data_IF_729647197598
#
_entry.id   IF_729647197598
#
_cell.length_a   1.000
_cell.length_b   1.000
_cell.length_c   1.000
_cell.angle_alpha   90.00
_cell.angle_beta   90.00
_cell.angle_gamma   90.00
#
_symmetry.space_group_name_H-M   'P 1'
#
loop_
_entity.id
_entity.type
_entity.pdbx_description
1 polymer ?
#
# COMPACT_ATOMS: atom_id res chain seq x y z
N UNK A 1 0.40 10.55 -32.55
CA UNK A 1 -0.82 10.94 -33.04
C UNK A 1 -1.61 11.29 -31.62
N UNK A 2 -2.68 12.55 -31.81
CA UNK A 2 -3.37 12.49 -30.46
C UNK A 2 -4.80 12.22 -30.63
N UNK A 3 -5.36 11.54 -29.68
CA UNK A 3 -6.17 10.96 -29.48
C UNK A 3 -7.85 11.30 -28.32
N UNK A 4 -8.77 11.07 -29.23
CA UNK A 4 -9.71 11.41 -28.31
C UNK A 4 -10.93 10.42 -28.03
N UNK A 5 -11.08 10.37 -26.73
CA UNK A 5 -12.31 9.18 -26.57
C UNK A 5 -13.41 9.56 -25.64
N UNK A 6 -14.89 9.75 -25.79
CA UNK A 6 -16.03 10.30 -25.68
C UNK A 6 -16.56 11.78 -26.33
N UNK A 7 -17.28 12.20 -25.64
CA UNK A 7 -17.60 14.02 -26.15
C UNK A 7 -15.88 14.86 -25.99
N UNK A 8 -16.02 15.19 -27.52
CA UNK A 8 -15.42 16.77 -27.43
C UNK A 8 -15.89 18.23 -27.41
N UNK A 9 -15.77 18.77 -26.70
CA UNK A 9 -15.80 20.00 -26.65
C UNK A 9 -14.73 20.87 -26.91
N UNK A 10 -14.54 21.29 -27.74
CA UNK A 10 -13.13 21.80 -28.67
C UNK A 10 -13.26 23.14 -27.82
N UNK A 11 -11.92 23.37 -27.39
CA UNK A 11 -11.67 24.99 -27.00
C UNK A 11 -10.48 25.35 -28.26
N UNK A 12 -10.57 26.96 -28.07
CA UNK A 12 -9.13 27.26 -29.14
C UNK A 12 -7.85 27.00 -29.01
N UNK A 13 -7.22 26.11 -27.95
CA UNK A 13 -5.89 26.12 -27.66
C UNK A 13 -6.04 24.16 -27.67
N UNK A 14 -7.11 23.61 -28.13
CA UNK A 14 -6.88 22.13 -28.48
C UNK A 14 -6.11 21.87 -29.54
N UNK A 15 -4.75 21.25 -29.69
CA UNK A 15 -4.79 20.33 -30.91
C UNK A 15 -5.63 19.60 -31.37
N UNK A 16 -5.19 19.43 -32.98
CA UNK A 16 -5.96 18.26 -33.38
C UNK A 16 -5.88 16.68 -33.13
N UNK A 17 -7.63 16.20 -32.65
CA UNK A 17 -7.78 14.76 -32.40
C UNK A 17 -8.35 14.14 -33.61
N UNK A 18 -7.99 12.59 -33.54
CA UNK A 18 -8.80 11.61 -34.01
C UNK A 18 -9.64 11.53 -32.93
N UNK A 19 -10.56 11.73 -33.13
CA UNK A 19 -12.28 11.33 -32.28
C UNK A 19 -12.63 10.16 -32.33
N UNK A 20 -13.28 9.24 -31.33
CA UNK A 20 -13.27 8.16 -31.18
C UNK A 20 -14.27 8.05 -29.95
N UNK A 21 -15.79 7.28 -30.35
CA UNK A 21 -16.67 7.22 -29.22
C UNK A 21 -16.61 5.87 -28.12
N UNK A 22 -15.34 4.97 -28.58
CA UNK A 22 -15.17 4.08 -27.71
C UNK A 22 -13.89 3.63 -27.53
N UNK A 23 -12.78 2.94 -26.72
CA UNK A 23 -11.61 1.87 -26.77
C UNK A 23 -11.48 1.34 -27.26
N UNK A 24 -12.33 0.52 -28.11
CA UNK A 24 -12.81 -0.74 -28.93
C UNK A 24 -12.14 -0.46 -30.28
N UNK A 25 -13.17 0.84 -30.44
CA UNK A 25 -13.17 1.29 -32.10
C UNK A 25 -11.19 1.88 -32.09
N UNK A 26 -10.79 2.40 -30.88
CA UNK A 26 -9.72 2.67 -31.46
C UNK A 26 -8.35 1.44 -31.72
N UNK A 27 -8.31 0.09 -30.73
CA UNK A 27 -7.95 -0.90 -30.61
C UNK A 27 -7.99 -1.75 -31.71
N UNK A 28 -9.23 -1.95 -32.68
CA UNK A 28 -9.50 -2.24 -33.97
C UNK A 28 -8.51 -1.30 -34.86
N UNK A 29 -8.27 -0.56 -35.06
CA UNK A 29 -7.83 0.02 -35.86
C UNK A 29 -5.94 -0.02 -35.99
N UNK A 30 -5.86 -0.96 -34.58
CA UNK A 30 -4.09 -1.09 -34.18
C UNK A 30 -3.53 0.08 -34.28
N UNK A 31 -4.12 1.48 -33.62
CA UNK A 31 -3.38 2.49 -34.04
C UNK A 31 -2.45 2.68 -32.69
N UNK A 32 -1.26 3.37 -33.19
CA UNK A 32 -0.21 3.39 -31.50
C UNK A 32 -0.61 4.76 -31.06
N UNK A 33 -1.00 5.10 -29.76
CA UNK A 33 -1.19 6.73 -29.82
C UNK A 33 -0.07 7.47 -28.94
N UNK A 34 0.20 8.05 -29.33
CA UNK A 34 1.15 9.05 -28.09
C UNK A 34 0.62 9.48 -27.14
N UNK A 35 -0.57 10.62 -27.39
CA UNK A 35 -1.05 11.32 -26.04
C UNK A 35 -2.81 10.66 -26.63
N UNK A 36 -3.86 10.03 -25.29
CA UNK A 36 -4.91 9.87 -25.49
C UNK A 36 -5.89 11.14 -24.13
N UNK A 37 -6.84 11.45 -24.65
CA UNK A 37 -7.33 11.92 -23.89
C UNK A 37 -8.79 11.45 -23.49
N UNK A 38 -9.44 10.77 -22.13
CA UNK A 38 -10.66 10.50 -22.48
C UNK A 38 -11.85 11.50 -21.68
N UNK A 39 -12.74 11.95 -22.36
CA UNK A 39 -13.97 12.53 -21.40
C UNK A 39 -15.45 11.56 -21.63
N UNK A 40 -15.15 10.76 -20.55
CA UNK A 40 -16.23 9.37 -20.07
C UNK A 40 -16.52 9.58 -18.42
N UNK A 41 -17.82 8.59 -18.71
CA UNK A 41 -17.77 8.72 -17.07
C UNK A 41 -17.20 8.17 -16.11
N UNK A 42 -17.37 8.29 -14.87
CA UNK A 42 -16.15 7.68 -14.29
C UNK A 42 -15.71 6.09 -14.45
N UNK A 43 -17.12 5.46 -13.98
CA UNK A 43 -17.18 3.84 -14.25
C UNK A 43 -16.23 2.99 -15.28
N UNK A 44 -17.07 4.14 -16.84
CA UNK A 44 -16.45 3.65 -18.46
C UNK A 44 -15.05 4.04 -18.47
N UNK A 45 -14.51 5.04 -17.79
CA UNK A 45 -13.17 5.76 -17.66
C UNK A 45 -12.37 4.54 -17.03
N UNK A 46 -12.95 4.56 -16.24
CA UNK A 46 -11.68 3.25 -15.52
C UNK A 46 -11.94 2.24 -16.39
N UNK A 47 -12.89 1.59 -16.82
CA UNK A 47 -12.62 0.48 -17.67
C UNK A 47 -11.71 0.67 -18.65
N UNK A 48 -12.31 1.72 -19.52
CA UNK A 48 -11.02 2.26 -20.61
C UNK A 48 -9.50 2.27 -20.31
N UNK A 49 -9.15 3.14 -18.93
CA UNK A 49 -8.10 3.03 -18.58
C UNK A 49 -7.33 1.53 -18.44
N UNK A 50 -7.93 0.65 -17.98
CA UNK A 50 -7.77 -0.47 -17.98
C UNK A 50 -6.82 -1.11 -19.21
N UNK A 51 -8.25 -1.09 -19.84
CA UNK A 51 -8.18 -1.83 -21.39
C UNK A 51 -6.37 -1.01 -21.97
N UNK A 52 -6.46 0.21 -21.86
CA UNK A 52 -5.63 1.13 -22.81
C UNK A 52 -3.75 0.65 -21.80
N UNK A 53 -3.92 0.48 -20.73
CA UNK A 53 -3.06 0.26 -20.19
C UNK A 53 -2.24 -1.43 -20.38
N UNK A 54 -3.58 -2.27 -20.42
CA UNK A 54 -3.72 -3.66 -20.56
C UNK A 54 -2.63 -4.09 -22.15
N UNK A 55 -2.83 -3.35 -22.89
CA UNK A 55 -2.85 -3.62 -24.56
C UNK A 55 -1.59 -3.21 -24.88
N UNK A 56 -0.62 -3.30 -25.31
CA UNK A 56 1.08 -3.49 -25.61
C UNK A 56 1.20 -1.85 -26.23
N UNK A 57 0.38 -1.77 -27.68
CA UNK A 57 0.35 -0.53 -28.28
C UNK A 57 -0.06 0.56 -28.09
N UNK A 58 -0.78 0.62 -26.59
CA UNK A 58 -1.51 2.08 -25.91
C UNK A 58 -0.44 1.85 -24.39
N UNK A 59 -0.11 0.81 -23.79
CA UNK A 59 0.16 0.78 -21.75
C UNK A 59 1.10 2.23 -22.02
N UNK A 60 2.02 2.59 -22.97
CA UNK A 60 2.86 3.62 -22.77
C UNK A 60 2.47 4.88 -22.83
N UNK A 61 0.93 5.08 -23.77
CA UNK A 61 0.33 6.29 -24.34
C UNK A 61 0.52 7.38 -22.71
N UNK A 62 0.55 8.61 -23.04
CA UNK A 62 0.30 9.78 -22.00
C UNK A 62 -1.30 9.99 -22.29
N UNK A 63 -1.79 9.37 -20.88
CA UNK A 63 -3.01 9.42 -21.04
C UNK A 63 -3.62 10.23 -19.69
N UNK A 64 -4.41 11.60 -20.51
CA UNK A 64 -5.06 12.47 -19.47
C UNK A 64 -6.66 12.47 -19.49
N UNK A 65 -7.48 12.91 -18.56
CA UNK A 65 -8.79 12.64 -18.21
C UNK A 65 -9.36 13.75 -18.05
N UNK A 66 -10.38 14.34 -18.36
CA UNK A 66 -11.10 15.46 -18.21
C UNK A 66 -11.60 15.49 -16.54
N UNK A 67 -11.90 14.47 -16.22
CA UNK A 67 -12.51 14.34 -14.84
C UNK A 67 -12.11 13.27 -14.21
N UNK A 68 -11.61 13.25 -12.80
CA UNK A 68 -11.36 12.36 -11.98
C UNK A 68 -11.55 10.94 -12.10
N UNK A 69 -11.95 9.77 -11.81
CA UNK A 69 -12.29 8.63 -11.66
C UNK A 69 -11.43 8.07 -10.34
N UNK A 70 -12.22 6.30 -10.24
CA UNK A 70 -11.34 5.89 -9.10
C UNK A 70 -10.23 5.56 -9.31
N UNK A 71 -9.75 5.41 -10.18
CA UNK A 71 -8.50 4.52 -11.15
C UNK A 71 -7.44 5.62 -12.07
N UNK A 72 -8.09 6.83 -12.34
CA UNK A 72 -7.53 7.85 -12.55
C UNK A 72 -6.28 8.47 -11.91
N UNK A 73 -6.17 8.58 -10.71
CA UNK A 73 -4.78 8.50 -9.89
C UNK A 73 -3.76 7.65 -10.32
N UNK A 74 -4.41 6.22 -10.54
CA UNK A 74 -3.00 5.42 -10.91
C UNK A 74 -3.02 4.87 -12.37
N UNK A 75 -4.05 4.95 -13.44
CA UNK A 75 -3.52 4.80 -14.65
C UNK A 75 -3.95 5.91 -15.44
N UNK A 76 -4.02 7.05 -15.35
CA UNK A 76 -3.56 8.00 -15.80
C UNK A 76 -3.02 8.94 -15.80
N UNK A 77 -2.62 9.78 -16.61
CA UNK A 77 -0.28 10.57 -16.18
C UNK A 77 -1.17 12.56 -15.90
N UNK A 78 -2.69 12.59 -15.66
CA UNK A 78 -3.30 13.94 -15.06
C UNK A 78 -4.40 14.45 -15.65
N UNK A 79 -4.94 15.32 -15.14
CA UNK A 79 -6.44 15.94 -16.01
C UNK A 79 -5.68 16.72 -17.42
N UNK A 80 -6.80 16.58 -18.03
CA UNK A 80 -6.54 17.71 -18.88
C UNK A 80 -7.00 18.87 -18.83
N UNK A 81 -6.14 19.84 -19.22
CA UNK A 81 -5.63 21.20 -18.73
C UNK A 81 -5.07 22.00 -19.57
N UNK A 82 -4.52 23.37 -19.82
CA UNK A 82 -4.16 24.11 -20.60
C UNK A 82 -3.25 23.72 -20.88
N UNK A 83 -2.10 23.53 -19.42
CA UNK A 83 -0.25 23.09 -19.02
C UNK A 83 -0.38 21.63 -20.04
N UNK A 84 -1.36 20.80 -20.23
CA UNK A 84 -0.80 19.50 -21.20
C UNK A 84 0.52 19.37 -21.53
N UNK A 85 0.93 20.53 -22.41
CA UNK A 85 2.05 20.23 -23.44
C UNK A 85 3.28 19.78 -22.92
N UNK A 86 3.73 20.62 -21.75
CA UNK A 86 4.47 20.56 -20.85
C UNK A 86 5.10 19.38 -20.42
N UNK A 87 4.09 18.31 -19.66
CA UNK A 87 4.49 17.09 -19.08
C UNK A 87 4.64 16.36 -19.94
N UNK A 88 3.60 16.74 -21.62
CA UNK A 88 3.47 15.89 -23.29
C UNK A 88 5.22 16.14 -23.29
N UNK A 89 5.72 17.35 -23.35
CA UNK A 89 6.87 16.93 -24.14
C UNK A 89 7.60 16.62 -23.15
N UNK A 90 7.78 16.80 -22.11
CA UNK A 90 8.81 15.51 -21.00
C UNK A 90 8.70 14.19 -21.59
N UNK A 91 7.26 13.74 -21.83
CA UNK A 91 7.01 12.38 -21.72
C UNK A 91 7.70 11.89 -23.11
N UNK A 92 7.24 12.53 -24.45
CA UNK A 92 8.18 12.47 -25.60
C UNK A 92 9.64 12.43 -25.73
N UNK A 93 10.27 12.84 -25.02
CA UNK A 93 11.82 13.52 -25.21
C UNK A 93 12.33 12.05 -23.89
N UNK A 94 11.45 11.79 -23.07
CA UNK A 94 11.79 10.67 -22.14
C UNK A 94 11.68 9.10 -23.09
N UNK A 95 10.03 9.12 -23.93
CA UNK A 95 10.27 8.14 -24.70
C UNK A 95 11.08 7.84 -25.82
N UNK A 96 11.14 8.98 -26.09
CA UNK A 96 12.74 8.20 -27.32
C UNK A 96 13.92 7.79 -26.93
N UNK A 97 14.03 7.92 -25.24
CA UNK A 97 15.45 7.45 -24.92
C UNK A 97 15.55 5.79 -24.29
N UNK A 98 14.22 5.24 -24.10
CA UNK A 98 13.95 3.97 -23.90
C UNK A 98 14.43 2.91 -24.78
N UNK A 99 15.37 2.07 -24.91
CA UNK A 99 15.98 1.30 -25.69
C UNK A 99 15.93 -0.03 -24.97
N UNK A 100 15.27 -0.59 -23.44
CA UNK A 100 14.76 -1.49 -23.10
C UNK A 100 13.92 -2.32 -24.37
N UNK A 101 14.33 -3.53 -24.37
CA UNK A 101 12.94 -4.18 -24.96
C UNK A 101 11.80 -4.98 -23.64
N UNK A 102 10.74 -3.93 -23.75
CA UNK A 102 9.78 -4.13 -22.45
C UNK A 102 8.51 -5.41 -23.21
N UNK A 103 8.63 -5.51 -24.14
CA UNK A 103 7.00 -6.09 -24.91
C UNK A 103 6.56 -7.54 -24.13
N UNK A 104 7.69 -7.91 -24.32
CA UNK A 104 7.70 -9.26 -23.39
C UNK A 104 7.62 -10.12 -22.02
N UNK A 105 8.08 -8.82 -20.89
CA UNK A 105 8.10 -8.69 -19.77
C UNK A 105 7.57 -7.73 -18.86
N UNK A 106 6.88 -8.20 -17.97
CA UNK A 106 6.20 -7.03 -17.02
C UNK A 106 6.81 -6.37 -16.29
N UNK A 107 8.15 -6.67 -16.19
CA UNK A 107 9.38 -5.87 -15.12
C UNK A 107 9.58 -5.02 -15.93
N UNK A 108 10.06 -4.87 -17.35
CA UNK A 108 10.74 -4.43 -18.54
C UNK A 108 9.35 -3.35 -18.78
N UNK A 109 8.38 -3.65 -18.67
CA UNK A 109 7.04 -2.30 -18.40
C UNK A 109 6.78 -2.22 -17.70
N UNK A 110 7.10 -2.19 -16.60
CA UNK A 110 6.64 -0.86 -15.52
C UNK A 110 7.73 -0.37 -15.34
N UNK A 111 9.25 -0.71 -15.66
CA UNK A 111 10.38 0.44 -15.43
C UNK A 111 10.35 1.38 -16.72
N UNK A 112 9.56 1.03 -17.74
CA UNK A 112 9.71 1.57 -19.06
C UNK A 112 8.42 2.90 -18.76
N UNK A 113 7.40 2.26 -17.74
CA UNK A 113 6.55 2.95 -17.86
C UNK A 113 6.55 4.14 -16.89
N UNK A 114 7.54 3.79 -15.46
CA UNK A 114 7.64 5.06 -14.69
C UNK A 114 8.78 5.59 -15.06
N UNK A 115 9.74 5.45 -16.00
CA UNK A 115 10.51 5.92 -16.60
C UNK A 115 10.08 7.36 -17.78
N UNK A 116 8.83 6.61 -18.76
CA UNK A 116 7.95 7.89 -19.41
C UNK A 116 7.49 8.43 -18.55
N UNK A 117 6.78 8.36 -17.62
CA UNK A 117 6.08 9.24 -17.18
C UNK A 117 6.62 10.58 -15.92
N UNK A 118 6.73 11.68 -16.16
CA UNK A 118 7.38 12.70 -15.30
C UNK A 118 6.96 12.33 -13.72
N UNK A 119 7.92 12.27 -12.97
CA UNK A 119 7.33 11.97 -11.71
C UNK A 119 6.21 10.40 -11.54
N UNK A 120 6.54 9.57 -11.98
CA UNK A 120 5.67 8.59 -11.99
C UNK A 120 6.14 7.60 -10.54
N UNK A 121 5.06 7.91 -9.77
CA UNK A 121 5.31 7.08 -8.21
C UNK A 121 4.27 5.64 -8.83
N UNK A 122 4.47 4.59 -8.51
CA UNK A 122 3.65 3.67 -8.19
C UNK A 122 3.08 3.55 -6.95
N UNK A 123 1.41 4.20 -7.04
CA UNK A 123 0.79 4.28 -5.96
C UNK A 123 0.10 3.15 -5.46
N UNK A 124 -0.07 2.50 -4.17
CA UNK A 124 -0.70 1.83 -3.62
C UNK A 124 -2.17 2.34 -3.82
N UNK A 125 -3.28 1.40 -4.23
CA UNK A 125 -4.64 1.35 -4.37
C UNK A 125 -5.53 1.13 -2.78
N UNK A 126 -6.42 1.63 -2.24
CA UNK A 126 -6.77 1.06 -1.03
C UNK A 126 -7.97 -0.05 -1.41
N UNK A 127 -8.29 -1.14 -0.83
CA UNK A 127 -9.24 -2.00 -1.80
C UNK A 127 -9.83 -2.83 -0.38
N UNK A 128 -10.46 -1.95 0.95
CA UNK A 128 -10.48 -2.75 1.97
C UNK A 128 -11.66 -4.18 1.62
N UNK A 129 -12.48 -4.15 0.91
CA UNK A 129 -13.31 -5.32 0.74
C UNK A 129 -12.47 -6.11 0.17
N UNK A 130 -11.41 -6.23 -0.05
CA UNK A 130 -10.62 -7.62 -0.24
C UNK A 130 -9.76 -7.71 0.63
N UNK A 131 -9.13 -9.38 0.53
CA UNK A 131 -8.21 -10.05 2.13
C UNK A 131 -6.63 -9.30 1.69
N UNK A 132 -6.41 -8.77 0.79
CA UNK A 132 -5.10 -8.16 0.51
C UNK A 132 -5.33 -6.49 0.86
N UNK A 133 -6.04 -6.56 1.27
CA UNK A 133 -6.63 -4.61 1.72
C UNK A 133 -6.29 -3.83 1.03
N UNK A 134 -4.82 -3.57 -0.20
CA UNK A 134 -4.20 -2.82 -1.07
C UNK A 134 -3.91 -3.70 -2.19
N UNK A 135 -3.91 -2.93 -3.73
CA UNK A 135 -2.94 -3.53 -4.72
C UNK A 135 -2.26 -2.37 -5.31
N UNK A 136 -1.95 -2.74 -6.54
CA UNK A 136 -1.57 -2.14 -7.77
C UNK A 136 -2.00 -1.74 -8.70
N UNK A 137 -3.11 -1.07 -9.34
CA UNK A 137 -4.09 -1.07 -10.45
C UNK A 137 -2.65 -1.52 -11.94
N UNK A 138 -1.78 -0.65 -11.88
CA UNK A 138 -1.36 -0.62 -13.13
C UNK A 138 -0.34 -2.34 -12.84
N UNK A 139 0.19 -2.86 -12.19
CA UNK A 139 0.79 -4.33 -12.08
C UNK A 139 -0.45 -5.31 -12.70
N UNK A 140 -2.02 -4.84 -12.08
CA UNK A 140 -2.61 -5.70 -12.79
C UNK A 140 -3.53 -6.00 -14.56
N UNK A 141 -2.88 -4.31 -14.51
CA UNK A 141 -2.76 -4.44 -16.51
C UNK A 141 -1.93 -4.61 -16.91
N UNK A 142 -0.81 -5.51 -16.02
CA UNK A 142 0.92 -5.87 -16.83
C UNK A 142 0.53 -7.46 -16.38
N UNK A 143 -0.79 -7.87 -16.02
CA UNK A 143 -1.00 -9.46 -15.92
C UNK A 143 -0.11 -9.99 -14.06
N UNK A 144 0.19 -8.92 -13.23
CA UNK A 144 0.29 -9.39 -12.23
C UNK A 144 -0.65 -9.40 -11.22
N UNK A 145 -0.96 -10.68 -10.99
CA UNK A 145 -2.15 -10.98 -9.69
C UNK A 145 -1.99 -10.33 -8.69
N UNK A 146 -3.30 -9.35 -7.93
CA UNK A 146 -3.02 -8.76 -7.20
C UNK A 146 -2.22 -9.28 -5.39
N UNK A 147 -2.39 -10.31 -5.09
CA UNK A 147 -1.81 -10.81 -4.23
C UNK A 147 -0.23 -11.55 -4.07
N UNK A 148 0.08 -11.52 -5.17
CA UNK A 148 1.69 -11.82 -5.95
C UNK A 148 2.29 -10.33 -6.00
N UNK A 149 1.40 -8.98 -6.00
CA UNK A 149 2.18 -8.14 -6.26
C UNK A 149 3.22 -7.09 -4.83
N UNK A 150 3.15 -7.19 -4.25
CA UNK A 150 3.75 -7.14 -2.84
C UNK A 150 5.10 -8.06 -3.05
N UNK A 151 5.01 -9.17 -3.40
CA UNK A 151 6.32 -10.16 -3.07
C UNK A 151 6.56 -10.20 -4.66
N UNK A 152 6.17 -9.52 -5.96
CA UNK A 152 7.15 -9.30 -7.08
C UNK A 152 7.53 -8.08 -6.93
N UNK A 153 7.05 -7.29 -6.30
CA UNK A 153 7.60 -5.34 -5.92
C UNK A 153 8.99 -5.82 -4.86
N UNK A 154 8.68 -6.42 -4.31
CA UNK A 154 9.46 -7.09 -2.87
C UNK A 154 10.81 -7.57 -4.29
N UNK A 155 10.84 -8.43 -4.93
CA UNK A 155 11.98 -9.27 -5.79
C UNK A 155 12.24 -8.05 -6.73
N UNK A 156 12.03 -6.60 -7.39
CA UNK A 156 12.61 -5.75 -8.05
C UNK A 156 13.02 -4.66 -6.83
N UNK A 157 13.01 -4.67 -6.04
CA UNK A 157 13.03 -4.07 -4.86
C UNK A 157 14.58 -4.34 -4.49
N UNK A 158 14.70 -6.28 -3.91
CA UNK A 158 15.79 -6.50 -4.12
C UNK A 158 17.19 -6.46 -5.53
N UNK A 159 16.26 -6.43 -6.45
CA UNK A 159 17.65 -6.46 -7.78
C UNK A 159 17.79 -4.78 -8.05
N UNK A 160 17.40 -3.65 -6.94
CA UNK A 160 17.67 -2.42 -6.75
C UNK A 160 17.35 -1.75 -8.28
N UNK A 161 15.89 -2.06 -8.97
CA UNK A 161 15.66 -1.64 -9.97
C UNK A 161 14.33 -0.58 -9.79
N UNK A 162 13.67 -1.40 -8.58
CA UNK A 162 12.81 0.29 -7.57
C UNK A 162 13.53 0.40 -6.56
N UNK A 163 12.80 1.14 -6.04
CA UNK A 163 13.05 1.80 -4.55
C UNK A 163 11.76 2.96 -4.03
N UNK A 164 11.85 2.49 -2.66
CA UNK A 164 11.07 2.39 -1.83
C UNK A 164 11.03 3.75 -2.03
N UNK A 165 9.09 4.79 -2.01
CA UNK A 165 9.41 6.26 -2.15
C UNK A 165 8.50 6.78 -1.05
N UNK A 166 7.52 6.21 -0.37
CA UNK A 166 7.34 6.75 0.61
C UNK A 166 6.12 5.44 1.25
N UNK A 167 6.26 5.49 2.41
CA UNK A 167 5.29 4.41 3.40
C UNK A 167 3.60 4.80 3.47
N UNK A 168 2.97 4.32 2.61
CA UNK A 168 1.68 4.43 3.02
C UNK A 168 0.70 4.16 3.68
N UNK A 169 1.21 2.47 4.11
CA UNK A 169 0.29 2.41 5.54
C UNK A 169 0.98 0.90 5.63
N UNK A 170 1.07 0.66 7.40
CA UNK A 170 1.57 -1.03 8.19
C UNK A 170 0.35 -1.69 8.64
N UNK A 171 0.29 -2.99 7.67
CA UNK A 171 -0.99 -3.63 8.15
C UNK A 171 -0.59 -4.87 8.82
N UNK A 172 -1.32 -5.99 9.43
CA UNK A 172 -1.05 -7.49 10.29
C UNK A 172 -2.37 -7.78 9.12
N UNK A 173 -2.07 -8.95 8.85
CA UNK A 173 -2.58 -10.00 8.51
C UNK A 173 -2.52 -11.08 8.92
N UNK A 174 -3.74 -12.02 9.24
CA UNK A 174 -3.81 -13.55 9.65
C UNK A 174 -2.74 -14.28 9.21
N UNK A 175 -1.94 -14.99 10.17
CA UNK A 175 -1.21 -15.99 9.88
C UNK A 175 -1.41 -17.19 9.04
N UNK A 176 -2.46 -17.78 9.24
CA UNK A 176 -3.49 -19.14 8.49
C UNK A 176 -3.72 -18.75 6.83
N UNK A 177 -4.55 -17.23 7.20
CA UNK A 177 -4.74 -17.29 5.38
C UNK A 177 -4.73 -16.36 4.41
N UNK A 178 -3.73 -15.26 5.55
CA UNK A 178 -2.68 -13.92 5.05
C UNK A 178 -4.18 -13.09 4.49
N UNK A 179 -5.55 -12.62 5.25
CA UNK A 179 -6.09 -11.48 5.10
C UNK A 179 -5.98 -11.12 6.20
N UNK A 180 -6.25 -9.60 5.86
CA UNK A 180 -6.19 -8.44 6.19
C UNK A 180 -7.37 -8.14 7.14
N UNK A 181 -8.53 -8.70 6.86
CA UNK A 181 -9.34 -8.38 7.82
C UNK A 181 -9.82 -9.19 9.64
N UNK A 182 -8.99 -8.30 10.21
CA UNK A 182 -9.19 -8.48 11.03
C UNK A 182 -10.12 -7.81 12.19
N UNK A 183 -10.78 -8.78 13.11
CA UNK A 183 -10.74 -7.96 14.64
C UNK A 183 -10.48 -7.90 15.86
N UNK A 184 -9.92 -6.57 16.25
CA UNK A 184 -9.47 -6.99 17.46
C UNK A 184 -10.13 -7.03 18.50
N UNK A 185 -9.83 -7.84 20.20
CA UNK A 185 -11.13 -8.77 20.70
C UNK A 185 -10.43 -8.08 22.08
N UNK A 186 -10.95 -7.42 23.01
CA UNK A 186 -10.36 -7.53 24.62
C UNK A 186 -10.96 -9.20 25.04
N UNK A 187 -10.05 -9.87 25.23
CA UNK A 187 -10.45 -11.18 26.24
C UNK A 187 -9.93 -11.68 27.49
N UNK A 188 -10.96 -12.40 28.41
CA UNK A 188 -9.65 -12.53 29.94
C UNK A 188 -8.81 -13.13 29.90
N UNK A 189 -7.80 -12.61 30.18
CA UNK A 189 -6.64 -13.17 30.36
C UNK A 189 -6.55 -15.27 31.22
N UNK A 190 -7.36 -15.18 31.19
CA UNK A 190 -7.51 -16.68 31.78
C UNK A 190 -8.13 -17.64 31.29
N UNK A 191 -9.44 -17.51 30.65
CA UNK A 191 -9.96 -18.62 29.67
C UNK A 191 -10.23 -17.93 28.41
N UNK A 192 -9.92 -16.94 28.13
CA UNK A 192 -9.91 -15.99 26.47
C UNK A 192 -11.05 -15.87 26.48
N UNK A 193 -11.96 -16.05 27.08
CA UNK A 193 -13.68 -15.09 26.85
C UNK A 193 -13.74 -13.95 26.27
N UNK A 194 -14.89 -13.48 25.83
CA UNK A 194 -15.11 -12.38 25.40
C UNK A 194 -16.07 -11.86 25.58
N UNK A 195 -16.98 -12.90 26.64
CA UNK A 195 -17.63 -12.17 27.38
C UNK A 195 -17.40 -11.63 29.06
N UNK A 196 -17.04 -10.21 28.70
CA UNK A 196 -16.21 -9.64 29.76
C UNK A 196 -16.90 -7.87 30.30
N UNK A 197 -17.43 -7.92 31.63
CA UNK A 197 -18.27 -6.64 31.77
C UNK A 197 -17.59 -5.84 32.51
N UNK A 198 -17.45 -4.57 32.68
CA UNK A 198 -17.04 -3.36 33.18
C UNK A 198 -17.81 -3.76 34.35
N UNK A 199 -16.50 -3.86 36.02
CA UNK A 199 -17.19 -4.09 37.28
C UNK A 199 -16.38 -3.03 38.24
N UNK A 200 -17.43 -1.91 38.85
CA UNK A 200 -16.44 -1.49 40.19
C UNK A 200 -16.40 -1.98 41.02
N UNK A 201 -15.02 -1.86 41.77
CA UNK A 201 -15.11 -2.69 42.66
C UNK A 201 -13.99 -1.73 43.92
N UNK A 202 -14.26 -2.04 44.76
CA UNK A 202 -13.97 -1.61 46.22
C UNK A 202 -12.80 -2.47 47.30
N UNK A 203 -12.31 -1.80 47.51
CA UNK A 203 -10.94 -2.28 48.20
C UNK A 203 -11.13 -2.01 49.75
N UNK A 204 -11.49 -2.91 50.96
CA UNK A 204 -11.42 -2.55 51.82
C UNK A 204 -10.21 -2.61 52.53
N UNK A 205 -9.74 -1.63 53.67
CA UNK A 205 -8.33 -1.02 54.19
C UNK A 205 -8.69 -1.87 55.20
N UNK A 206 -9.76 -2.43 55.98
CA UNK A 206 -9.62 -3.18 57.37
C UNK A 206 -8.96 -4.64 57.41
N UNK A 207 -9.57 -5.28 56.18
CA UNK A 207 -9.22 -6.50 55.88
C UNK A 207 -8.76 -6.81 54.69
N UNK A 208 -8.55 -6.00 53.67
CA UNK A 208 -7.68 -5.97 52.05
C UNK A 208 -8.74 -7.01 51.32
N UNK A 209 -10.21 -7.16 51.86
CA UNK A 209 -10.85 -7.71 50.92
C UNK A 209 -11.23 -6.51 49.62
N UNK A 210 -11.59 -7.21 48.34
CA UNK A 210 -11.62 -6.51 46.88
C UNK A 210 -12.56 -7.74 46.29
N UNK A 211 -14.01 -6.69 45.86
CA UNK A 211 -15.10 -7.05 45.23
C UNK A 211 -15.94 -6.17 45.04
N UNK A 212 -16.75 -6.68 43.99
CA UNK A 212 -17.72 -5.73 43.38
C UNK A 212 -18.75 -4.76 44.26
N UNK A 213 -18.72 -3.18 43.48
CA UNK A 213 -19.22 -2.32 44.58
C UNK A 213 -20.15 -2.81 45.08
N UNK A 214 -20.83 -3.79 44.13
CA UNK A 214 -22.37 -4.08 44.48
C UNK A 214 -22.65 -4.55 45.75
N UNK A 215 -21.84 -5.34 45.81
CA UNK A 215 -21.40 -6.18 47.27
C UNK A 215 -21.54 -5.58 48.72
N UNK A 216 -20.51 -5.14 48.29
CA UNK A 216 -20.52 -3.88 49.56
C UNK A 216 -21.87 -2.60 49.95
N UNK A 217 -23.10 -2.64 49.17
CA UNK A 217 -23.85 -1.92 49.08
C UNK A 217 -25.00 -2.81 49.98
N UNK A 218 -25.72 -2.43 51.26
CA UNK A 218 -26.16 -2.54 52.08
C UNK A 218 -27.39 -1.18 52.28
N UNK A 219 -28.25 -1.76 51.66
CA UNK A 219 -29.18 -0.39 51.86
C UNK A 219 -28.90 0.69 51.40
N UNK A 220 -28.76 2.03 52.11
CA UNK A 220 -27.90 3.04 52.03
C UNK A 220 -26.43 3.05 52.79
N UNK A 221 -26.16 2.17 52.72
CA UNK A 221 -24.74 2.50 53.51
C UNK A 221 -23.43 1.22 52.82
N UNK A 222 -22.68 1.19 52.83
CA UNK A 222 -21.53 0.68 52.18
C UNK A 222 -20.78 0.06 53.77
N UNK A 223 -20.59 -1.36 53.42
CA UNK A 223 -20.18 -2.07 54.54
C UNK A 223 -19.35 -3.33 53.85
N UNK A 224 -18.62 -3.90 54.40
CA UNK A 224 -17.07 -4.99 53.81
C UNK A 224 -18.44 -6.35 54.16
N UNK A 225 -18.35 -7.31 52.71
CA UNK A 225 -18.93 -8.73 52.59
C UNK A 225 -18.06 -9.33 54.08
N UNK A 226 -16.89 -9.20 53.84
CA UNK A 226 -15.49 -9.97 54.52
C UNK A 226 -15.70 -9.68 55.88
N UNK A 227 -15.35 -8.65 56.60
CA UNK A 227 -15.42 -8.12 58.02
C UNK A 227 -16.65 -7.57 58.31
N UNK A 228 -17.72 -7.31 58.11
CA UNK A 228 -18.59 -6.26 57.86
C UNK A 228 -18.68 -5.08 58.63
N UNK A 229 -16.84 -4.53 58.37
CA UNK A 229 -17.07 -2.88 58.80
C UNK A 229 -17.53 -1.98 58.04
N UNK A 230 -18.42 -0.96 58.66
CA UNK A 230 -18.79 -0.08 57.72
C UNK A 230 -17.97 0.76 57.42
N UNK A 231 -18.03 1.48 55.82
CA UNK A 231 -17.01 1.78 55.10
C UNK A 231 -17.55 3.47 54.97
N UNK A 232 -17.33 4.61 55.40
CA UNK A 232 -17.45 5.88 55.66
C UNK A 232 -16.88 6.71 54.76
N UNK A 233 -15.58 6.63 55.13
CA UNK A 233 -14.68 7.47 54.19
C UNK A 233 -13.76 7.06 53.25
N UNK A 234 -14.20 7.77 51.59
CA UNK A 234 -12.93 7.20 50.83
C UNK A 234 -11.34 7.47 51.49
N UNK A 235 -10.17 7.07 50.60
CA UNK A 235 -9.32 6.92 51.09
C UNK A 235 -8.96 6.54 52.86
N UNK A 236 -9.85 6.61 53.89
CA UNK A 236 -9.45 6.38 55.03
C UNK A 236 -10.08 4.48 55.61
N UNK A 237 -11.21 4.07 54.84
CA UNK A 237 -11.82 2.81 55.32
C UNK A 237 -11.76 1.77 53.98
N UNK A 238 -11.77 2.65 52.61
CA UNK A 238 -12.02 2.10 51.28
C UNK A 238 -11.09 3.16 50.24
N UNK A 239 -10.66 2.33 48.90
CA UNK A 239 -10.47 3.20 48.38
C UNK A 239 -11.49 3.33 47.05
N UNK A 240 -11.27 4.61 46.49
CA UNK A 240 -12.33 4.76 45.33
C UNK A 240 -12.76 3.92 44.44
N UNK A 241 -13.96 3.47 44.26
CA UNK A 241 -14.18 2.52 43.07
C UNK A 241 -12.96 2.50 41.75
N UNK A 242 -12.47 0.87 41.86
CA UNK A 242 -11.71 0.47 40.82
C UNK A 242 -12.47 0.25 40.14
N UNK A 243 -12.34 0.53 38.36
CA UNK A 243 -12.62 0.20 37.36
C UNK A 243 -11.91 -1.06 36.61
N UNK A 244 -12.58 -3.23 37.35
CA UNK A 244 -11.61 -3.65 36.75
C UNK A 244 -13.25 -4.19 35.66
N UNK A 245 -12.33 -5.55 34.99
CA UNK A 245 -13.03 -6.35 34.21
C UNK A 245 -13.89 -7.51 34.74
N UNK A 246 -15.01 -8.15 34.85
CA UNK A 246 -15.03 -9.47 35.20
C UNK A 246 -15.38 -10.40 34.01
N UNK A 247 -15.02 -11.37 33.93
CA UNK A 247 -15.47 -12.77 33.28
C UNK A 247 -16.52 -13.23 33.66
N UNK A 248 -17.69 -12.96 32.74
CA UNK A 248 -18.87 -14.03 33.25
C UNK A 248 -18.62 -15.74 32.97
N UNK A 249 -17.71 -15.89 32.05
CA UNK A 249 -17.26 -17.37 31.55
C UNK A 249 -16.74 -17.70 33.18
N UNK A 250 -15.36 -17.38 33.73
CA UNK A 250 -14.27 -18.15 34.76
C UNK A 250 -14.71 -17.29 36.03
N UNK A 251 -15.45 -15.98 35.92
CA UNK A 251 -15.81 -15.48 37.29
C UNK A 251 -14.01 -14.05 37.87
N UNK A 252 -13.17 -14.55 36.75
CA UNK A 252 -12.00 -13.50 37.09
C UNK A 252 -12.35 -12.40 36.92
N UNK A 253 -11.67 -11.78 38.13
CA UNK A 253 -11.77 -10.11 37.88
C UNK A 253 -10.27 -9.99 37.52
N UNK A 254 -9.92 -8.99 36.66
CA UNK A 254 -9.10 -8.46 35.99
C UNK A 254 -8.63 -6.81 35.98
N UNK A 255 -7.80 -6.19 35.95
CA UNK A 255 -7.73 -4.68 35.49
C UNK A 255 -7.42 -4.80 33.27
N UNK A 256 -6.40 -5.05 33.20
CA UNK A 256 -5.84 -5.41 32.10
C UNK A 256 -6.49 -6.52 31.10
N UNK A 257 -7.36 -6.42 30.41
CA UNK A 257 -7.25 -7.69 29.06
C UNK A 257 -6.21 -7.46 28.18
N UNK A 258 -6.14 -9.36 27.56
CA UNK A 258 -5.40 -9.47 26.44
C UNK A 258 -5.80 -9.16 25.45
N UNK A 259 -5.35 -8.75 24.34
CA UNK A 259 -5.82 -8.46 22.65
C UNK A 259 -5.11 -9.07 22.22
N UNK A 260 -6.63 -9.95 21.52
CA UNK A 260 -6.72 -11.14 20.31
C UNK A 260 -7.42 -10.36 19.03
N UNK A 261 -6.31 -10.93 18.11
CA UNK A 261 -6.60 -10.87 16.95
C UNK A 261 -7.94 -11.92 16.06
N UNK A 262 -8.88 -11.72 15.88
CA UNK A 262 -9.89 -12.72 15.06
C UNK A 262 -10.17 -12.57 13.44
N UNK A 263 -9.41 -13.57 13.08
CA UNK A 263 -9.67 -13.43 11.46
C UNK A 263 -10.96 -13.71 10.97
N UNK A 264 -11.75 -12.60 10.38
CA UNK A 264 -13.17 -12.62 10.14
C UNK A 264 -13.47 -13.72 8.83
N UNK A 265 -12.26 -13.82 8.21
CA UNK A 265 -11.94 -14.87 6.56
C UNK A 265 -12.18 -16.48 7.25
N UNK A 266 -10.99 -16.71 8.32
CA UNK A 266 -11.06 -18.13 8.69
C UNK A 266 -11.37 -18.44 10.10
N UNK A 267 -11.80 -17.52 11.13
CA UNK A 267 -11.86 -17.81 12.47
C UNK A 267 -10.64 -18.22 13.34
N UNK A 268 -9.37 -17.56 12.73
CA UNK A 268 -8.43 -18.08 13.80
C UNK A 268 -7.93 -17.08 14.29
N UNK A 269 -8.32 -16.81 15.34
CA UNK A 269 -7.73 -16.34 16.87
C UNK A 269 -6.37 -16.22 17.36
N UNK A 270 -5.31 -15.18 17.10
CA UNK A 270 -4.22 -15.74 17.34
C UNK A 270 -3.89 -14.04 18.03
N UNK A 271 -2.89 -14.11 18.99
CA UNK A 271 -2.36 -13.12 19.66
C UNK A 271 -1.20 -12.13 18.41
N UNK A 272 -1.43 -10.46 18.91
CA UNK A 272 -0.63 -9.62 18.36
C UNK A 272 0.29 -10.02 17.90
N UNK A 273 1.42 -10.84 18.40
CA UNK A 273 2.68 -10.90 17.76
C UNK A 273 2.99 -12.00 16.92
N UNK A 274 1.90 -12.71 16.56
CA UNK A 274 1.79 -13.98 15.86
C UNK A 274 1.46 -13.69 14.39
N UNK A 275 0.86 -12.43 13.97
CA UNK A 275 0.38 -11.67 13.15
C UNK A 275 1.67 -10.98 12.10
N UNK A 276 1.21 -11.15 10.88
CA UNK A 276 2.10 -11.09 9.81
C UNK A 276 2.49 -9.35 10.00
N UNK A 277 3.07 -8.79 10.00
CA UNK A 277 3.26 -7.33 9.24
C UNK A 277 4.07 -6.95 8.30
N UNK A 278 3.09 -5.99 7.47
CA UNK A 278 3.42 -6.08 6.16
C UNK A 278 3.50 -4.16 5.96
N UNK A 279 4.33 -3.80 5.57
CA UNK A 279 4.52 -2.17 5.30
C UNK A 279 3.79 -2.07 3.52
N UNK A 280 3.50 -1.50 3.55
CA UNK A 280 2.68 -0.72 1.62
C UNK A 280 3.45 0.65 1.73
N UNK A 281 4.14 -0.01 0.70
CA UNK A 281 5.10 1.47 0.26
C UNK A 281 4.80 2.17 -1.31
N UNK A 282 4.61 3.35 -1.75
CA UNK A 282 4.85 3.59 -3.15
C UNK A 282 5.92 3.34 -3.64
N UNK A 283 5.99 3.07 -4.86
CA UNK A 283 7.57 2.90 -5.52
C UNK A 283 7.84 4.19 -6.89
N UNK A 284 9.20 4.44 -6.92
CA UNK A 284 9.64 4.89 -8.17
C UNK A 284 10.88 3.89 -8.41
N UNK A 285 11.37 4.74 -9.79
CA UNK A 285 13.03 4.12 -10.63
C UNK A 285 13.61 4.50 -9.34
N UNK A 286 14.81 3.53 -8.78
CA UNK A 286 15.88 3.42 -8.67
C UNK A 286 17.11 3.95 -9.90
N UNK A 287 18.53 3.75 -9.41
CA UNK A 287 19.41 4.83 -10.23
C UNK A 287 19.89 3.41 -11.66
N UNK A 288 20.01 1.95 -10.86
CA UNK A 288 20.03 1.03 -11.47
C UNK A 288 18.81 0.90 -12.62
N UNK A 289 18.05 1.25 -12.37
CA UNK A 289 16.40 1.18 -12.89
C UNK A 289 16.15 1.44 -14.23
N UNK A 290 16.64 3.25 -14.25
CA UNK A 290 16.93 4.06 -14.50
C UNK A 290 17.58 3.95 -16.14
N UNK A 291 18.71 3.53 -15.61
CA UNK A 291 19.80 2.86 -16.19
C UNK A 291 20.09 1.97 -17.56
N UNK A 292 18.95 0.54 -16.92
CA UNK A 292 18.41 -0.58 -17.71
C UNK A 292 17.57 0.35 -18.76
N UNK A 293 17.00 1.10 -18.35
CA UNK A 293 15.47 1.44 -19.17
C UNK A 293 16.32 2.36 -20.40
N UNK A 294 17.49 2.80 -20.25
CA UNK A 294 18.21 3.83 -20.91
C UNK A 294 19.18 3.10 -22.30
N UNK A 295 19.62 2.02 -21.52
CA UNK A 295 20.76 1.67 -22.46
C UNK A 295 20.33 -0.09 -22.87
N UNK A 296 19.43 -0.42 -22.53
CA UNK A 296 18.78 -1.63 -22.37
C UNK A 296 19.59 -3.06 -22.01
N UNK A 297 19.55 -4.43 -21.80
CA UNK A 297 20.09 -5.61 -21.93
C UNK A 297 21.78 -5.50 -22.12
N UNK A 298 21.89 -5.27 -22.80
CA UNK A 298 23.15 -5.48 -23.82
C UNK A 298 24.30 -4.67 -23.18
N UNK A 299 23.64 -3.91 -22.54
CA UNK A 299 25.17 -2.95 -21.55
C UNK A 299 24.30 -2.25 -19.76
N UNK A 300 23.36 -3.26 -19.25
CA UNK A 300 23.46 -3.42 -17.98
C UNK A 300 24.26 -4.66 -17.00
N UNK A 301 25.43 -3.95 -17.25
CA UNK A 301 26.67 -4.49 -16.37
C UNK A 301 26.39 -4.79 -14.63
N UNK A 302 25.30 -4.24 -14.14
CA UNK A 302 24.71 -4.34 -13.09
C UNK A 302 23.39 -5.33 -12.83
N UNK A 303 22.86 -6.03 -13.70
CA UNK A 303 22.23 -6.87 -13.36
C UNK A 303 22.85 -8.65 -12.97
N UNK A 304 23.21 -7.99 -11.39
CA UNK A 304 23.81 -9.37 -10.72
C UNK A 304 22.07 -10.07 -10.65
N UNK A 305 22.12 -11.39 -11.07
CA UNK A 305 21.63 -12.21 -10.37
C UNK A 305 21.99 -12.74 -8.84
N UNK A 306 20.76 -12.79 -7.80
CA UNK A 306 21.74 -13.41 -6.57
C UNK A 306 22.04 -14.18 -6.68
N UNK A 307 23.39 -14.80 -6.33
CA UNK A 307 24.44 -15.64 -6.41
C UNK A 307 25.84 -15.97 -7.43
N UNK A 308 25.70 -14.53 -8.76
CA UNK A 308 26.76 -14.74 -9.57
C UNK A 308 27.86 -14.07 -9.30
N UNK A 309 29.33 -14.65 -9.30
CA UNK A 309 30.10 -13.67 -8.89
C UNK A 309 30.62 -12.62 -9.99
N UNK A 310 30.55 -11.46 -9.85
CA UNK A 310 31.08 -10.16 -10.09
C UNK A 310 32.62 -10.55 -11.43
N UNK A 311 32.35 -10.58 -12.82
CA UNK A 311 33.57 -11.29 -13.51
C UNK A 311 34.44 -9.78 -13.24
N UNK A 312 35.63 -9.91 -13.91
CA UNK A 312 36.80 -8.94 -13.85
C UNK A 312 36.67 -7.98 -14.50
N UNK A 313 36.35 -8.06 -16.07
CA UNK A 313 35.32 -6.88 -16.73
C UNK A 313 34.58 -6.13 -15.77
N UNK A 314 33.38 -6.73 -15.15
CA UNK A 314 32.48 -5.54 -14.05
C UNK A 314 33.32 -5.16 -13.15
N UNK A 315 34.30 -5.84 -12.67
CA UNK A 315 35.26 -5.03 -11.41
C UNK A 315 35.89 -4.08 -11.92
N UNK A 316 36.57 -4.35 -13.01
CA UNK A 316 37.73 -3.38 -13.65
C UNK A 316 36.69 -1.68 -14.02
N UNK A 317 35.83 -2.28 -14.40
CA UNK A 317 34.55 -1.01 -14.81
C UNK A 317 34.13 -0.76 -13.59
N UNK A 318 33.49 -0.48 -12.83
CA UNK A 318 33.53 -0.01 -11.76
C UNK A 318 34.26 0.39 -11.11
N UNK A 319 35.95 -0.50 -11.00
CA UNK A 319 36.96 1.04 -10.77
C UNK A 319 37.26 2.55 -11.31
N UNK A 320 36.95 2.18 -12.53
CA UNK A 320 37.43 2.76 -13.45
C UNK A 320 35.91 4.53 -13.54
N UNK A 321 35.15 3.49 -13.31
CA UNK A 321 33.78 4.49 -13.15
C UNK A 321 33.88 5.49 -11.59
N UNK A 322 34.09 4.73 -10.71
CA UNK A 322 34.54 5.29 -9.70
C UNK A 322 35.52 6.40 -9.46
N UNK A 323 36.82 5.66 -10.20
CA UNK A 323 37.89 7.02 -10.60
C UNK A 323 37.55 7.90 -11.01
N UNK A 324 36.42 8.23 -12.46
CA UNK A 324 35.88 8.83 -13.21
C UNK A 324 35.02 10.18 -12.23
N UNK A 325 34.55 9.07 -10.98
CA UNK A 325 33.78 10.26 -10.51
C UNK A 325 34.59 11.14 -9.20
N UNK A 326 35.83 9.69 -8.65
CA UNK A 326 36.44 10.41 -8.05
C UNK A 326 37.05 11.99 -8.59
N UNK A 327 37.46 11.83 -9.68
CA UNK A 327 37.93 13.27 -10.29
C UNK A 327 37.42 14.41 -10.48
N UNK A 328 35.83 14.10 -10.81
CA UNK A 328 34.91 14.97 -11.08
C UNK A 328 34.25 15.66 -9.53
N UNK A 329 34.63 15.11 -8.46
CA UNK A 329 34.42 15.24 -7.30
C UNK A 329 35.13 15.87 -6.29
N UNK A 330 37.10 15.80 -6.74
CA UNK A 330 38.19 16.26 -5.81
C UNK A 330 38.34 15.46 -4.81
N UNK A 331 37.56 13.93 -4.68
CA UNK A 331 37.30 12.83 -3.63
C UNK A 331 38.63 12.21 -3.96
N UNK A 332 39.83 11.61 -2.94
CA UNK A 332 40.85 10.80 -2.80
C UNK A 332 40.11 9.27 -2.70
N UNK A 333 39.84 8.42 -3.15
CA UNK A 333 39.69 7.06 -2.40
C UNK A 333 41.17 6.21 -2.45
N UNK A 334 41.04 5.98 -1.22
CA UNK A 334 42.51 4.95 -0.30
C UNK A 334 41.77 3.83 -0.84
#
# INVERSE_FOLDING_TARGET
>A
NFIWIGPCHKQSWYPDFDAFNSVEALLELGHSAELIVLSLQAEEQDKCLRVLRENDATFLSHILVCHESALSPYLANGLWNAEYNEHYQIYKLKKQQVKLDYQDDPRYKLLAYLWCHHNSILEPHSVPEKKYLYDYPLLHCFGIHPEESFAWLGELQKSQLIEKAELSNRLRFCPGCHSGHLNYIDVCPQCHSIDTEQQSSLHCFNCGHVGAQASFRKLNTLSCPNCLQNLRHIGVDYDRPIENQHCNSCQTLFVDAVVEAKCLHCQLSSKLDDLHVRNVYSFKLAIPGRTLVRQGRSQSWFAFEPGEQMTSAQFFWLVDWQNKLAKRHHQTHS
#
